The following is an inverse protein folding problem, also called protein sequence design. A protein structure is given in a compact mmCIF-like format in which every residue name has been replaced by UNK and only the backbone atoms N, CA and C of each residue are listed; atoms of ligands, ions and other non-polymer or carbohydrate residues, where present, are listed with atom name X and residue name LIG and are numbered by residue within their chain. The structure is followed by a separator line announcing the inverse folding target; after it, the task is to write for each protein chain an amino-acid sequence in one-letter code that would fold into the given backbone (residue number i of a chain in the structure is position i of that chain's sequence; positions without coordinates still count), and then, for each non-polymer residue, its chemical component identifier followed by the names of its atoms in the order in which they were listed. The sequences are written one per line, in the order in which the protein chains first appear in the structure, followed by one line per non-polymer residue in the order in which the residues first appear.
data_IF_603583138635
#
_entry.id   IF_603583138635
#
_cell.length_a   1.000
_cell.length_b   1.000
_cell.length_c   1.000
_cell.angle_alpha   90.00
_cell.angle_beta   90.00
_cell.angle_gamma   90.00
#
_symmetry.space_group_name_H-M   'P 1'
#
loop_
_entity.id
_entity.type
_entity.pdbx_description
1 polymer ?
#
# COMPACT_ATOMS: atom_id res chain seq x y z
N UNK A 1 -32.80 -68.49 -20.93
CA UNK A 1 -31.99 -68.75 -22.10
C UNK A 1 -30.99 -67.34 -22.12
N UNK A 2 -29.98 -67.48 -21.69
CA UNK A 2 -28.44 -67.53 -21.89
C UNK A 2 -28.30 -66.58 -22.99
N UNK A 3 -27.15 -65.79 -22.79
CA UNK A 3 -25.48 -66.01 -22.32
C UNK A 3 -24.82 -64.99 -21.13
N UNK A 4 -25.03 -64.65 -20.37
CA UNK A 4 -23.55 -63.69 -19.78
C UNK A 4 -22.32 -64.03 -20.80
N UNK A 5 -21.30 -62.96 -20.70
CA UNK A 5 -20.06 -62.95 -21.49
C UNK A 5 -19.69 -62.34 -20.60
N UNK A 6 -18.97 -62.70 -19.73
CA UNK A 6 -17.66 -61.54 -19.12
C UNK A 6 -16.59 -62.35 -19.60
N UNK A 7 -15.45 -61.05 -20.38
CA UNK A 7 -14.25 -61.50 -20.89
C UNK A 7 -13.49 -60.66 -19.62
N UNK A 8 -12.82 -61.46 -18.59
CA UNK A 8 -11.71 -60.81 -17.78
C UNK A 8 -10.30 -61.08 -18.36
N UNK A 9 -9.40 -60.23 -18.80
CA UNK A 9 -8.28 -60.26 -19.37
C UNK A 9 -7.45 -59.15 -18.13
N UNK A 10 -6.57 -60.37 -17.63
CA UNK A 10 -5.42 -60.09 -16.46
C UNK A 10 -4.39 -60.41 -17.47
N UNK A 11 -3.55 -59.37 -17.41
CA UNK A 11 -2.03 -59.46 -18.13
C UNK A 11 -1.24 -58.68 -17.25
N UNK A 12 -0.45 -59.16 -16.32
CA UNK A 12 0.65 -58.52 -15.66
C UNK A 12 1.61 -58.24 -17.03
N UNK A 13 2.49 -57.28 -16.71
CA UNK A 13 3.67 -56.86 -17.52
C UNK A 13 4.25 -56.19 -15.55
N UNK A 14 5.91 -57.00 -15.30
CA UNK A 14 6.83 -56.62 -14.77
C UNK A 14 7.42 -55.42 -15.53
N UNK A 15 7.82 -54.49 -15.04
CA UNK A 15 8.66 -53.47 -15.76
C UNK A 15 9.21 -52.12 -14.59
N UNK A 16 9.58 -52.90 -13.52
CA UNK A 16 10.28 -51.75 -12.79
C UNK A 16 11.92 -51.26 -13.43
N UNK A 17 11.90 -49.93 -14.29
CA UNK A 17 12.68 -49.13 -13.97
C UNK A 17 13.27 -48.03 -13.67
N UNK A 18 13.90 -47.41 -12.94
CA UNK A 18 13.92 -46.09 -12.07
C UNK A 18 14.15 -44.79 -12.67
N UNK A 19 13.11 -44.07 -12.56
CA UNK A 19 13.53 -42.36 -12.76
C UNK A 19 12.80 -41.44 -11.73
N UNK A 20 13.90 -40.94 -11.00
CA UNK A 20 13.08 -39.80 -10.36
C UNK A 20 12.52 -38.94 -10.98
N UNK A 21 11.46 -38.18 -10.49
CA UNK A 21 11.19 -36.76 -11.18
C UNK A 21 10.02 -36.36 -9.88
N UNK A 22 10.68 -36.11 -8.85
CA UNK A 22 9.68 -35.53 -7.68
C UNK A 22 9.12 -33.92 -8.65
N UNK A 23 7.38 -34.33 -8.87
CA UNK A 23 6.31 -33.17 -9.10
C UNK A 23 5.48 -33.76 -8.22
N UNK A 24 5.72 -33.60 -6.57
CA UNK A 24 4.45 -33.21 -5.91
C UNK A 24 4.02 -32.30 -6.21
N UNK A 25 2.88 -32.10 -6.72
CA UNK A 25 1.79 -31.17 -6.84
C UNK A 25 0.69 -31.72 -5.51
N UNK A 26 1.19 -31.13 -4.58
CA UNK A 26 0.15 -30.92 -3.75
C UNK A 26 -0.91 -29.65 -3.49
N UNK A 27 -1.72 -29.77 -4.56
CA UNK A 27 -3.24 -29.13 -4.19
C UNK A 27 -3.66 -29.19 -2.59
N UNK A 28 -3.18 -28.16 -1.82
CA UNK A 28 -3.89 -28.10 -0.61
C UNK A 28 -4.58 -27.18 -0.61
N UNK A 29 -5.65 -26.73 -1.00
CA UNK A 29 -7.16 -26.35 0.03
C UNK A 29 -6.97 -26.23 1.15
N UNK A 30 -6.44 -25.02 2.17
CA UNK A 30 -6.24 -25.01 2.93
C UNK A 30 -6.24 -23.57 4.00
N UNK A 31 -6.87 -23.31 4.58
CA UNK A 31 -6.68 -21.92 5.63
C UNK A 31 -4.97 -22.54 6.32
N UNK A 32 -3.77 -21.42 5.67
CA UNK A 32 -2.46 -22.46 5.85
C UNK A 32 -2.33 -20.66 7.19
N UNK A 33 -1.14 -21.40 8.20
CA UNK A 33 -0.80 -20.50 8.91
C UNK A 33 0.07 -19.29 8.42
N UNK A 34 0.13 -18.27 9.31
CA UNK A 34 1.23 -17.23 8.80
C UNK A 34 2.28 -17.28 8.17
N UNK A 35 3.16 -17.38 7.63
CA UNK A 35 4.07 -17.96 6.56
C UNK A 35 4.92 -16.79 6.66
N UNK A 36 6.55 -16.60 7.24
CA UNK A 36 6.91 -16.00 7.32
C UNK A 36 6.89 -15.10 6.36
N UNK A 37 6.81 -13.57 6.26
CA UNK A 37 7.21 -12.60 5.06
C UNK A 37 8.61 -12.98 4.20
N UNK A 38 8.35 -13.16 2.53
CA UNK A 38 8.67 -13.84 1.56
C UNK A 38 10.22 -12.84 1.61
N UNK A 39 10.07 -10.93 2.20
CA UNK A 39 11.13 -10.33 2.20
C UNK A 39 11.82 -10.57 3.46
N UNK A 40 11.72 -11.06 4.28
CA UNK A 40 12.65 -12.29 5.24
C UNK A 40 13.03 -13.29 5.18
N UNK A 41 13.21 -14.01 3.64
CA UNK A 41 13.33 -15.57 3.82
C UNK A 41 15.20 -14.78 3.09
N UNK A 42 16.03 -15.95 3.56
CA UNK A 42 17.56 -15.96 3.71
C UNK A 42 18.12 -15.69 2.32
N UNK A 43 17.09 -16.09 1.21
CA UNK A 43 17.66 -15.41 -0.31
C UNK A 43 17.60 -13.94 -0.70
N UNK A 44 17.26 -13.76 0.05
CA UNK A 44 16.63 -11.57 -0.27
C UNK A 44 17.71 -10.81 0.93
N UNK A 45 18.35 -11.12 1.51
CA UNK A 45 18.46 -10.30 2.71
C UNK A 45 20.08 -9.76 1.87
N UNK A 46 20.60 -10.50 0.79
CA UNK A 46 22.21 -10.04 0.52
C UNK A 46 21.73 -9.10 -0.24
N UNK A 47 20.55 -9.63 -1.07
CA UNK A 47 20.16 -8.48 -2.34
C UNK A 47 19.37 -6.96 -1.78
N UNK A 48 18.47 -7.42 -0.56
CA UNK A 48 18.24 -5.68 -0.05
C UNK A 48 19.38 -4.34 0.18
N UNK A 49 20.29 -5.32 0.84
CA UNK A 49 21.35 -3.79 1.59
C UNK A 49 22.03 -3.56 0.07
N UNK A 50 22.19 -4.15 -1.05
CA UNK A 50 22.32 -3.01 -2.13
C UNK A 50 21.76 -2.26 -2.93
N UNK A 51 19.97 -2.29 -2.73
CA UNK A 51 18.81 -1.45 -3.05
C UNK A 51 18.82 0.02 -2.32
N UNK A 52 19.21 0.10 -1.13
CA UNK A 52 19.29 1.33 -0.39
C UNK A 52 19.57 2.24 -0.59
N UNK A 53 20.80 1.98 -1.90
CA UNK A 53 20.93 3.28 -2.40
C UNK A 53 20.24 4.29 -3.04
N UNK A 54 18.70 3.77 -3.79
CA UNK A 54 17.89 4.10 -4.70
C UNK A 54 17.05 4.02 -4.76
N UNK A 55 15.77 4.79 -3.08
CA UNK A 55 14.75 4.77 -2.80
C UNK A 55 13.39 3.29 -2.87
N UNK A 56 13.94 2.34 -3.36
CA UNK A 56 13.43 1.16 -3.65
C UNK A 56 12.97 -0.02 -2.34
N UNK A 57 13.95 0.40 -1.04
CA UNK A 57 14.78 -0.40 -0.50
C UNK A 57 13.92 -0.26 0.95
N UNK A 58 12.48 0.67 0.72
CA UNK A 58 11.66 0.65 2.34
C UNK A 58 11.10 -0.76 2.65
N UNK A 59 11.47 -1.75 3.73
CA UNK A 59 10.57 -2.88 4.24
C UNK A 59 9.04 -2.55 4.18
N UNK A 60 8.50 -1.54 4.63
CA UNK A 60 7.20 -0.72 4.58
C UNK A 60 6.46 -1.58 3.28
N UNK A 61 6.67 -0.49 2.53
CA UNK A 61 6.40 -0.73 1.16
C UNK A 61 6.63 -2.10 0.54
N UNK A 62 7.73 -3.00 0.95
CA UNK A 62 7.97 -4.32 0.38
C UNK A 62 6.50 -5.60 0.86
N UNK A 63 6.51 -5.35 2.50
CA UNK A 63 5.64 -6.19 2.96
C UNK A 63 4.72 -5.74 2.50
N UNK A 64 3.86 -4.29 2.58
CA UNK A 64 2.88 -3.57 1.47
C UNK A 64 2.43 -4.70 0.18
N UNK A 65 3.26 -4.50 -0.61
CA UNK A 65 3.35 -4.99 -1.85
C UNK A 65 3.12 -6.55 -1.86
N UNK A 66 4.15 -7.38 -1.07
CA UNK A 66 3.75 -9.03 -0.45
C UNK A 66 1.88 -8.69 -0.35
N UNK A 67 1.69 -8.53 0.31
CA UNK A 67 0.07 -8.03 0.99
C UNK A 67 -0.65 -7.96 -0.07
N UNK A 68 -0.25 -7.08 -0.85
CA UNK A 68 -1.04 -6.93 -1.94
C UNK A 68 -1.49 -8.37 -2.87
N UNK A 69 0.06 -9.16 -2.93
CA UNK A 69 0.16 -10.21 -4.15
C UNK A 69 -0.76 -11.09 -3.63
N UNK A 70 -0.82 -11.49 -2.10
CA UNK A 70 -1.52 -12.28 -1.89
C UNK A 70 -2.96 -12.48 -1.43
N UNK A 71 -3.39 -11.34 -1.10
CA UNK A 71 -5.10 -10.62 -0.83
C UNK A 71 -5.80 -9.97 -1.82
N UNK A 72 -6.59 -10.82 -3.10
CA UNK A 72 -7.23 -9.79 -3.78
C UNK A 72 -8.27 -8.93 -3.45
N UNK A 73 -8.72 -8.80 -2.17
CA UNK A 73 -10.16 -8.37 -1.78
C UNK A 73 -8.53 -6.52 -1.14
N UNK A 74 -7.81 -6.80 -0.89
CA UNK A 74 -6.72 -5.88 -0.44
C UNK A 74 -6.51 -4.81 -1.55
N UNK A 75 -5.85 -6.10 -2.58
CA UNK A 75 -5.52 -5.39 -4.18
C UNK A 75 -6.72 -4.99 -4.49
N UNK A 76 -8.02 -5.04 -4.07
CA UNK A 76 -9.12 -4.42 -4.61
C UNK A 76 -9.38 -2.66 -4.20
N UNK A 77 -9.29 -3.01 -2.70
CA UNK A 77 -9.34 -1.54 -2.55
C UNK A 77 -8.17 -0.82 -2.82
N UNK A 78 -6.90 -0.60 -2.62
CA UNK A 78 -5.78 -0.11 -3.83
C UNK A 78 -6.27 0.03 -5.01
N UNK A 79 -6.50 -0.54 -5.75
CA UNK A 79 -7.51 -0.07 -7.07
C UNK A 79 -8.22 0.71 -7.16
N UNK A 80 -9.09 0.66 -6.35
CA UNK A 80 -10.34 1.35 -6.31
C UNK A 80 -10.11 2.91 -5.51
N UNK A 81 -9.47 2.50 -4.83
CA UNK A 81 -8.61 3.85 -4.24
C UNK A 81 -7.78 5.06 -5.27
N UNK A 82 -6.64 4.10 -6.10
CA UNK A 82 -5.83 4.60 -7.06
C UNK A 82 -6.73 5.69 -8.20
N UNK A 83 -7.58 4.67 -8.53
CA UNK A 83 -8.75 5.25 -9.23
C UNK A 83 -9.69 6.30 -8.90
N UNK A 84 -10.25 6.65 -8.11
CA UNK A 84 -10.80 7.56 -7.52
C UNK A 84 -9.92 8.42 -6.76
N UNK A 85 -8.72 8.76 -6.78
CA UNK A 85 -7.58 9.83 -6.68
C UNK A 85 -7.75 10.44 -8.25
N UNK A 86 -7.47 9.46 -9.54
CA UNK A 86 -7.41 10.00 -10.81
C UNK A 86 -8.91 10.71 -10.86
N UNK A 87 -9.55 10.19 -10.74
CA UNK A 87 -11.25 10.39 -10.92
C UNK A 87 -11.18 11.70 -10.61
N UNK A 88 -10.85 12.11 -9.97
CA UNK A 88 -10.90 13.20 -8.30
C UNK A 88 -10.31 14.65 -9.21
N UNK A 89 -9.14 14.17 -9.35
CA UNK A 89 -8.61 15.17 -10.28
C UNK A 89 -9.22 16.20 -11.71
N UNK A 90 -9.53 15.08 -12.03
CA UNK A 90 -10.19 15.55 -13.78
C UNK A 90 -11.69 15.94 -13.53
N UNK A 91 -12.34 15.23 -12.45
CA UNK A 91 -13.32 15.89 -11.77
C UNK A 91 -13.32 17.23 -11.61
N UNK A 92 -12.86 17.68 -10.80
CA UNK A 92 -12.68 19.47 -10.02
C UNK A 92 -11.74 20.15 -11.34
N UNK A 93 -11.12 19.75 -12.31
CA UNK A 93 -10.32 20.44 -13.17
C UNK A 93 -11.25 21.81 -13.89
N UNK A 94 -12.16 21.27 -14.26
CA UNK A 94 -12.92 22.43 -15.16
C UNK A 94 -13.50 23.28 -14.13
N UNK A 95 -14.12 23.42 -13.17
CA UNK A 95 -14.53 23.71 -12.27
C UNK A 95 -13.62 24.69 -11.30
N UNK A 96 -12.41 24.61 -10.98
CA UNK A 96 -11.86 25.10 -10.38
C UNK A 96 -10.92 25.82 -11.59
N UNK A 97 -10.71 25.42 -13.05
CA UNK A 97 -10.76 26.56 -13.65
C UNK A 97 -11.27 27.58 -13.65
N UNK A 98 -12.78 27.67 -13.82
CA UNK A 98 -13.63 28.33 -14.01
C UNK A 98 -13.98 29.51 -13.00
N UNK A 99 -13.40 29.09 -11.73
CA UNK A 99 -13.96 29.61 -10.49
C UNK A 99 -12.80 30.40 -10.20
N UNK A 100 -11.08 29.83 -10.56
CA UNK A 100 -10.26 30.70 -10.22
C UNK A 100 -9.76 31.85 -11.58
N UNK A 101 -10.52 31.83 -12.78
CA UNK A 101 -10.55 32.67 -13.57
C UNK A 101 -11.82 33.77 -13.46
N UNK A 102 -12.72 33.64 -12.65
CA UNK A 102 -13.53 34.54 -11.81
C UNK A 102 -13.22 35.18 -10.74
N UNK A 103 -12.38 34.67 -9.55
CA UNK A 103 -11.57 35.26 -8.52
C UNK A 103 -10.29 35.78 -8.81
N UNK A 104 -9.52 35.82 -10.16
CA UNK A 104 -8.63 36.51 -10.85
C UNK A 104 -9.39 37.96 -11.33
N UNK A 105 -10.16 37.55 -12.01
CA UNK A 105 -10.66 39.01 -12.75
C UNK A 105 -11.42 40.19 -11.56
N UNK A 106 -11.91 39.48 -10.48
CA UNK A 106 -12.18 40.39 -9.45
C UNK A 106 -10.99 40.87 -8.63
N UNK A 107 -9.96 40.21 -8.30
CA UNK A 107 -8.47 40.68 -8.20
C UNK A 107 -7.83 41.83 -9.16
N UNK A 108 -8.00 41.86 -10.47
CA UNK A 108 -7.42 42.15 -11.20
C UNK A 108 -8.90 43.92 -11.49
N UNK A 109 -9.85 43.46 -11.45
CA UNK A 109 -10.57 44.59 -10.97
C UNK A 109 -9.96 45.70 -10.12
N UNK A 110 -9.96 44.94 -9.00
CA UNK A 110 -9.99 45.63 -7.70
C UNK A 110 -8.90 46.57 -7.83
N UNK A 111 -7.59 45.93 -8.50
CA UNK A 111 -6.28 46.43 -8.48
C UNK A 111 -6.37 48.20 -9.19
N UNK A 112 -7.14 47.68 -10.79
CA UNK A 112 -7.42 48.54 -12.16
C UNK A 112 -8.21 49.97 -11.56
N UNK A 113 -9.30 49.44 -10.50
CA UNK A 113 -10.48 50.43 -9.72
C UNK A 113 -9.58 51.63 -9.12
N UNK A 114 -8.33 50.53 -8.09
CA UNK A 114 -7.24 51.43 -7.59
C UNK A 114 -6.52 52.77 -7.96
N UNK A 115 -6.98 52.54 -9.25
CA UNK A 115 -5.85 53.51 -10.37
C UNK A 115 -6.70 54.78 -10.68
N UNK A 116 -7.80 54.77 -10.58
CA UNK A 116 -8.64 55.43 -10.64
C UNK A 116 -8.99 56.83 -10.17
N UNK A 117 -8.11 57.80 -10.14
CA UNK A 117 -7.82 59.63 -9.51
C UNK A 117 -8.77 60.06 -9.10
N UNK A 118 -10.12 59.95 -9.63
CA UNK A 118 -12.06 60.39 -8.94
C UNK A 118 -12.08 59.72 -7.76
N UNK A 119 -12.37 59.88 -6.30
CA UNK A 119 -12.65 59.33 -5.46
C UNK A 119 -13.88 59.13 -5.42
N UNK A 120 -14.94 59.60 -5.78
CA UNK A 120 -16.18 59.74 -5.94
C UNK A 120 -16.53 58.27 -6.86
N UNK A 121 -16.21 58.23 -8.50
CA UNK A 121 -15.90 57.94 -9.44
C UNK A 121 -15.35 56.46 -8.83
N UNK A 122 -14.04 56.27 -8.39
CA UNK A 122 -13.73 55.13 -7.67
C UNK A 122 -14.28 53.99 -6.87
N UNK A 123 -14.73 55.03 -5.57
CA UNK A 123 -15.99 54.18 -4.83
C UNK A 123 -17.30 53.57 -5.37
N UNK A 124 -17.92 54.25 -6.30
CA UNK A 124 -19.02 53.78 -7.42
C UNK A 124 -18.77 52.73 -8.20
N UNK A 125 -17.67 52.83 -8.40
CA UNK A 125 -17.02 51.74 -9.16
C UNK A 125 -16.75 50.29 -8.40
N UNK A 126 -16.05 50.66 -7.33
CA UNK A 126 -15.60 49.29 -6.59
C UNK A 126 -17.26 48.79 -6.10
N UNK A 127 -18.11 49.44 -5.45
CA UNK A 127 -19.24 49.29 -4.79
C UNK A 127 -20.18 48.07 -6.31
N UNK A 128 -19.93 48.29 -7.51
CA UNK A 128 -20.79 47.57 -8.92
C UNK A 128 -19.63 46.93 -8.74
N UNK A 129 -18.90 46.50 -8.52
CA UNK A 129 -17.35 45.17 -8.99
C UNK A 129 -17.99 44.56 -7.65
N UNK A 130 -18.11 44.93 -6.14
CA UNK A 130 -18.24 44.07 -5.20
C UNK A 130 -19.94 42.99 -5.11
N UNK A 131 -20.98 44.43 -5.89
CA UNK A 131 -22.42 43.41 -5.87
C UNK A 131 -22.07 42.44 -7.17
N UNK A 132 -21.19 42.13 -7.86
CA UNK A 132 -20.94 41.43 -9.15
C UNK A 132 -20.77 40.54 -8.41
N UNK A 133 -19.17 40.45 -7.99
CA UNK A 133 -18.48 39.67 -6.91
C UNK A 133 -19.37 38.72 -5.82
N UNK A 134 -20.36 39.66 -4.77
CA UNK A 134 -21.32 39.02 -4.03
C UNK A 134 -22.29 38.20 -4.87
N UNK A 135 -23.44 38.46 -6.13
CA UNK A 135 -23.86 37.92 -6.72
C UNK A 135 -22.98 36.22 -7.35
N UNK A 136 -22.24 36.12 -7.86
CA UNK A 136 -21.04 35.50 -8.29
C UNK A 136 -20.84 34.18 -7.06
N UNK A 137 -20.46 34.60 -6.12
CA UNK A 137 -20.28 34.26 -4.56
C UNK A 137 -21.49 33.05 -4.00
N UNK A 138 -22.89 34.01 -4.26
CA UNK A 138 -23.95 33.29 -4.28
C UNK A 138 -24.90 32.15 -5.52
N UNK A 139 -24.20 32.17 -6.57
CA UNK A 139 -24.24 31.81 -7.58
C UNK A 139 -23.56 30.27 -7.40
N UNK A 140 -22.45 30.53 -6.92
CA UNK A 140 -21.60 29.10 -6.73
C UNK A 140 -21.24 28.57 -5.48
N UNK A 141 -22.14 29.14 -4.18
CA UNK A 141 -21.84 28.61 -3.06
C UNK A 141 -22.41 27.29 -2.77
N UNK A 142 -23.07 26.48 -3.27
CA UNK A 142 -23.80 25.19 -3.52
C UNK A 142 -22.57 24.26 -3.95
N UNK A 143 -22.08 24.76 -4.98
CA UNK A 143 -21.16 23.61 -5.95
C UNK A 143 -19.94 24.21 -4.74
N UNK A 144 -19.37 24.69 -3.89
CA UNK A 144 -18.31 25.34 -3.20
C UNK A 144 -18.35 24.47 -2.04
N UNK A 145 -19.49 24.09 -1.67
CA UNK A 145 -19.62 22.98 -0.51
C UNK A 145 -19.97 21.56 -1.04
N UNK A 146 -20.12 21.40 -2.13
CA UNK A 146 -20.00 19.99 -2.93
C UNK A 146 -18.63 19.73 -3.12
N UNK A 147 -17.67 20.80 -3.71
CA UNK A 147 -16.13 20.51 -4.02
C UNK A 147 -15.48 20.43 -2.33
N UNK A 148 -16.10 21.27 -1.54
CA UNK A 148 -15.27 21.15 0.18
C UNK A 148 -15.49 19.74 0.60
N UNK A 149 -16.20 19.17 0.44
CA UNK A 149 -16.73 17.73 0.82
C UNK A 149 -15.97 16.44 0.41
N UNK A 150 -15.72 16.79 -1.29
CA UNK A 150 -14.88 15.94 -2.01
C UNK A 150 -13.74 15.99 -1.28
N UNK A 151 -12.91 17.56 -1.38
CA UNK A 151 -11.62 17.52 -0.24
C UNK A 151 -11.68 16.69 0.74
N UNK A 152 -12.95 16.78 2.17
CA UNK A 152 -12.66 16.38 3.19
C UNK A 152 -12.65 15.09 2.89
N UNK A 153 -13.54 14.02 2.11
CA UNK A 153 -13.88 13.27 2.20
C UNK A 153 -12.32 12.33 1.55
N UNK A 154 -11.53 12.92 0.84
CA UNK A 154 -10.26 12.40 0.06
C UNK A 154 -9.40 12.25 0.46
N UNK A 155 -9.46 13.45 1.98
CA UNK A 155 -7.92 13.47 2.89
C UNK A 155 -8.38 12.71 4.11
N UNK A 156 -10.00 12.17 4.00
CA UNK A 156 -9.76 11.02 5.21
C UNK A 156 -9.60 9.81 4.30
N UNK A 157 -9.97 9.46 3.09
CA UNK A 157 -9.67 8.12 2.29
C UNK A 157 -8.10 8.46 2.07
N UNK A 158 -7.50 9.17 2.13
CA UNK A 158 -5.77 9.28 2.09
C UNK A 158 -5.26 8.98 3.55
N UNK A 159 -5.49 9.13 4.74
CA UNK A 159 -5.33 9.03 5.82
C UNK A 159 -5.85 7.68 6.45
N UNK A 160 -7.11 6.99 5.94
CA UNK A 160 -7.24 5.88 6.15
C UNK A 160 -6.51 4.56 5.09
N UNK A 161 -6.41 5.01 3.97
CA UNK A 161 -5.36 4.51 3.43
C UNK A 161 -3.89 3.90 4.04
N UNK A 162 -3.19 5.46 4.17
CA UNK A 162 -2.21 4.68 5.39
C UNK A 162 -2.44 4.24 6.43
N UNK A 163 -3.69 4.15 7.37
CA UNK A 163 -3.40 3.43 8.57
C UNK A 163 -3.73 1.97 7.84
N UNK A 164 -4.42 1.40 7.06
CA UNK A 164 -4.69 0.18 6.03
C UNK A 164 -3.09 -0.23 5.76
N UNK A 165 -2.23 0.36 4.99
CA UNK A 165 -1.05 0.28 5.45
C UNK A 165 -0.28 -0.24 6.53
N UNK A 166 -0.31 0.47 7.48
CA UNK A 166 0.10 0.16 8.58
C UNK A 166 -0.07 -0.91 9.17
N UNK A 167 -1.25 -0.99 9.45
CA UNK A 167 -2.18 -2.12 9.87
C UNK A 167 -1.89 -3.74 9.51
N UNK A 168 -1.78 -3.47 7.99
CA UNK A 168 -1.01 -4.87 7.09
C UNK A 168 0.20 -4.92 7.48
N UNK A 169 1.42 -3.86 7.40
CA UNK A 169 2.47 -4.43 7.92
C UNK A 169 2.73 -4.66 9.09
N UNK A 170 2.43 -4.16 10.14
CA UNK A 170 2.14 -4.12 11.51
C UNK A 170 2.17 -6.15 11.47
N UNK A 171 0.95 -6.74 11.18
CA UNK A 171 0.59 -7.83 11.10
C UNK A 171 1.59 -8.65 10.29
N UNK A 172 1.90 -8.59 9.33
CA UNK A 172 3.15 -9.23 9.09
C UNK A 172 4.72 -9.38 9.49
N UNK A 173 5.03 -8.08 10.01
CA UNK A 173 5.99 -7.95 11.07
C UNK A 173 5.70 -8.60 12.24
N UNK A 174 4.51 -8.52 12.79
CA UNK A 174 4.51 -9.22 14.17
C UNK A 174 4.80 -11.18 13.83
N UNK A 175 4.20 -11.55 12.53
CA UNK A 175 3.99 -12.95 12.14
C UNK A 175 5.34 -13.12 12.27
N UNK A 176 6.40 -12.28 11.50
CA UNK A 176 7.90 -12.73 10.98
C UNK A 176 8.66 -12.99 13.28
N UNK A 177 8.14 -11.94 13.78
CA UNK A 177 9.06 -11.64 15.04
C UNK A 177 8.86 -13.39 16.32
N UNK A 178 7.12 -13.52 15.75
CA UNK A 178 6.57 -14.37 16.25
C UNK A 178 7.01 -15.87 16.11
N UNK A 179 7.60 -15.98 14.88
CA UNK A 179 7.60 -17.42 14.10
C UNK A 179 8.95 -17.34 13.90
N UNK A 180 10.24 -16.32 13.68
CA UNK A 180 11.50 -16.23 13.48
C UNK A 180 12.41 -16.29 14.83
N UNK A 181 11.60 -15.51 15.64
CA UNK A 181 12.55 -15.66 17.18
C UNK A 181 12.66 -16.77 17.95
N UNK A 182 14.19 -17.24 17.82
CA UNK A 182 14.66 -18.36 18.59
C UNK A 182 14.77 -17.97 20.27
N UNK A 183 14.11 -18.83 19.95
CA UNK A 183 14.55 -19.26 22.45
C UNK A 183 15.77 -18.24 22.47
N UNK A 184 16.31 -17.56 23.43
CA UNK A 184 17.29 -17.21 23.67
C UNK A 184 18.11 -18.19 24.07
N UNK A 185 17.53 -19.48 24.68
CA UNK A 185 18.36 -20.67 24.72
C UNK A 185 19.45 -21.29 24.04
N UNK A 186 19.55 -21.19 22.21
CA UNK A 186 20.82 -20.78 21.20
C UNK A 186 22.04 -20.30 21.77
N UNK A 187 21.48 -19.00 22.62
CA UNK A 187 22.38 -18.10 22.57
C UNK A 187 23.20 -18.36 23.92
N UNK A 188 22.20 -18.59 25.02
CA UNK A 188 22.60 -19.23 26.15
C UNK A 188 23.53 -20.47 26.09
N UNK A 189 23.16 -21.47 25.62
CA UNK A 189 24.11 -22.52 24.99
C UNK A 189 25.53 -22.20 24.84
N UNK A 190 25.99 -20.93 24.06
CA UNK A 190 26.91 -20.23 23.05
C UNK A 190 27.78 -19.67 24.47
N UNK A 191 26.79 -18.87 25.23
CA UNK A 191 27.51 -18.07 26.40
C UNK A 191 27.83 -19.11 27.37
N UNK A 192 27.59 -20.15 27.59
CA UNK A 192 27.42 -21.84 28.26
C UNK A 192 29.49 -22.32 27.67
N UNK A 193 29.27 -22.50 26.47
CA UNK A 193 30.25 -23.43 25.97
C UNK A 193 31.45 -22.12 25.93
N UNK A 194 31.13 -20.89 25.76
CA UNK A 194 32.92 -20.12 25.63
C UNK A 194 33.15 -20.03 27.36
N UNK A 195 32.26 -19.63 28.59
CA UNK A 195 32.57 -20.13 29.69
C UNK A 195 33.12 -20.95 29.76
N UNK A 196 33.29 -22.27 29.49
CA UNK A 196 33.58 -23.34 29.77
C UNK A 196 34.99 -23.16 28.96
N UNK A 197 35.24 -23.06 27.92
CA UNK A 197 36.21 -22.54 26.83
C UNK A 197 36.90 -21.98 27.94
N UNK A 198 36.82 -20.73 28.02
CA UNK A 198 37.69 -19.47 29.24
C UNK A 198 38.20 -20.28 30.60
N UNK A 199 37.42 -21.14 31.19
CA UNK A 199 37.69 -21.89 32.28
C UNK A 199 39.17 -22.71 32.15
N UNK A 200 38.54 -23.90 31.11
CA UNK A 200 39.84 -24.48 30.59
C UNK A 200 40.92 -23.64 30.30
N UNK A 201 40.68 -22.71 29.45
CA UNK A 201 42.48 -21.67 28.71
C UNK A 201 42.91 -21.49 30.21
N UNK A 202 42.64 -20.67 30.80
CA UNK A 202 43.00 -20.03 32.19
C UNK A 202 43.55 -21.16 33.16
N UNK A 203 43.06 -22.53 32.89
CA UNK A 203 43.45 -23.77 33.96
C UNK A 203 44.87 -24.23 33.29
N UNK A 204 45.56 -23.86 32.26
CA UNK A 204 46.80 -24.02 31.10
C UNK A 204 47.73 -23.48 30.85
N UNK A 205 47.40 -21.97 31.68
CA UNK A 205 48.12 -20.91 31.67
C UNK A 205 48.75 -20.56 33.37
N UNK A 206 47.95 -20.94 34.06
CA UNK A 206 48.88 -21.45 35.43
C UNK A 206 49.43 -22.68 35.44
#
# INVERSE_FOLDING_TARGET
MQKLIVISILLLILGCNSRESKNNTSSKKGITTPETPEVFQEKNIIEQYKATARGRGNLFYQLYSEALEKDKNLRKIENDYLLMREAQEDSLKKYNKFNNSNNYYYAEAHDFIHTILDSTIRMEVMQLVEESKNKYAHSVAEREKIKNSVIKNSNTIEDLHKVLQVVVTLKMIENYQNNEMESGQSIENIIQDQENLIKELKKNIK
#
